data_IF_179245723248
#
_entry.id   IF_179245723248
#
_cell.length_a   1.000
_cell.length_b   1.000
_cell.length_c   1.000
_cell.angle_alpha   90.00
_cell.angle_beta   90.00
_cell.angle_gamma   90.00
#
_symmetry.space_group_name_H-M   'P 1'
#
loop_
_entity.id
_entity.type
_entity.pdbx_description
1 polymer ?
#
# COMPACT_ATOMS: atom_id res chain seq x y z
N UNK A 1 22.47 54.08 -1.04
CA UNK A 1 22.57 53.30 -2.05
C UNK A 1 22.81 51.97 -2.44
N UNK A 2 23.38 51.38 -0.96
CA UNK A 2 24.18 50.28 -0.46
C UNK A 2 22.82 48.92 0.15
N UNK A 3 21.90 49.63 0.91
CA UNK A 3 21.37 49.34 1.93
C UNK A 3 20.07 48.90 0.49
N UNK A 4 19.31 49.07 -0.27
CA UNK A 4 18.25 48.95 -0.93
C UNK A 4 18.99 48.02 -2.11
N UNK A 5 20.08 48.53 -2.17
CA UNK A 5 20.55 46.91 -3.17
C UNK A 5 20.82 45.74 -2.74
N UNK A 6 20.90 45.81 -1.40
CA UNK A 6 21.25 44.28 -0.38
C UNK A 6 19.71 43.81 -0.32
N UNK A 7 18.63 44.64 -0.14
CA UNK A 7 17.16 44.40 0.43
C UNK A 7 16.38 43.89 -1.01
N UNK A 8 16.92 44.40 -2.33
CA UNK A 8 16.76 43.98 -3.84
C UNK A 8 17.35 42.49 -4.01
N UNK A 9 18.18 42.64 -3.93
CA UNK A 9 18.46 41.10 -3.52
C UNK A 9 18.35 39.90 -2.70
N UNK A 10 18.35 40.15 -1.57
CA UNK A 10 17.72 38.66 -0.56
C UNK A 10 15.74 38.75 -1.20
N UNK A 11 15.31 39.92 -1.27
CA UNK A 11 14.06 39.41 -2.04
C UNK A 11 14.06 38.92 -2.81
N UNK A 12 14.74 38.73 -4.03
CA UNK A 12 14.92 38.16 -5.08
C UNK A 12 15.23 36.69 -5.23
N UNK A 13 16.66 36.25 -4.30
CA UNK A 13 16.65 35.13 -3.81
C UNK A 13 15.86 34.82 -3.38
N UNK A 14 15.15 34.95 -2.39
CA UNK A 14 13.82 34.36 -1.37
C UNK A 14 12.75 34.03 -2.50
N UNK A 15 12.39 35.14 -3.90
CA UNK A 15 11.26 34.72 -4.85
C UNK A 15 12.26 33.35 -5.72
N UNK A 16 13.16 33.50 -5.97
CA UNK A 16 13.62 32.30 -7.00
C UNK A 16 13.48 30.93 -6.10
N UNK A 17 13.71 31.00 -4.79
CA UNK A 17 13.85 30.02 -3.62
C UNK A 17 12.61 29.25 -3.54
N UNK A 18 11.57 30.37 -3.52
CA UNK A 18 9.85 30.01 -3.59
C UNK A 18 9.31 29.18 -4.68
N UNK A 19 9.80 29.86 -5.90
CA UNK A 19 9.70 29.16 -7.37
C UNK A 19 10.02 27.79 -7.28
N UNK A 20 11.34 27.53 -6.79
CA UNK A 20 11.95 25.71 -7.07
C UNK A 20 11.60 25.38 -6.62
N UNK A 21 11.18 25.66 -5.03
CA UNK A 21 10.29 24.74 -4.07
C UNK A 21 8.85 24.26 -4.43
N UNK A 22 8.13 25.26 -5.07
CA UNK A 22 6.98 25.24 -5.60
C UNK A 22 6.79 24.43 -7.04
N UNK A 23 7.61 24.62 -7.89
CA UNK A 23 7.99 23.59 -8.83
C UNK A 23 8.17 22.12 -8.49
N UNK A 24 9.35 21.91 -7.47
CA UNK A 24 9.88 20.84 -7.20
C UNK A 24 8.16 19.84 -6.77
N UNK A 25 7.81 20.59 -5.82
CA UNK A 25 6.79 20.12 -5.14
C UNK A 25 5.75 19.63 -6.49
N UNK A 26 5.14 20.32 -7.69
CA UNK A 26 4.28 20.00 -8.48
C UNK A 26 4.94 18.69 -9.08
N UNK A 27 5.95 18.93 -9.30
CA UNK A 27 7.05 17.50 -9.95
C UNK A 27 6.71 16.04 -9.60
N UNK A 28 6.81 16.34 -7.77
CA UNK A 28 6.72 15.11 -6.96
C UNK A 28 5.18 14.85 -7.05
N UNK A 29 4.54 15.45 -6.82
CA UNK A 29 3.19 15.12 -7.05
C UNK A 29 2.48 14.76 -8.32
N UNK A 30 2.95 15.33 -9.55
CA UNK A 30 2.93 14.46 -10.90
C UNK A 30 3.58 13.17 -10.62
N UNK A 31 5.18 12.72 -9.89
CA UNK A 31 5.38 11.19 -9.81
C UNK A 31 5.18 10.58 -8.94
N UNK A 32 5.06 11.13 -7.84
CA UNK A 32 3.60 10.11 -7.07
C UNK A 32 1.82 10.06 -8.15
N UNK A 33 1.83 10.41 -8.67
CA UNK A 33 0.46 10.00 -9.46
C UNK A 33 0.56 9.94 -10.63
N UNK A 34 -0.25 8.41 -10.64
CA UNK A 34 -0.07 7.28 -11.66
C UNK A 34 0.15 8.07 -13.49
N UNK A 35 0.88 8.00 -13.98
CA UNK A 35 1.06 8.77 -15.12
C UNK A 35 0.19 8.85 -16.27
N UNK A 36 -1.03 7.25 -16.50
CA UNK A 36 -2.32 7.13 -16.95
C UNK A 36 -3.24 8.02 -16.31
N UNK A 37 -3.80 9.24 -16.48
CA UNK A 37 -5.04 9.99 -16.40
C UNK A 37 -6.41 9.01 -15.93
N UNK A 38 -6.52 7.69 -16.59
CA UNK A 38 -7.71 7.23 -16.16
C UNK A 38 -7.43 6.16 -14.94
N UNK A 39 -5.79 5.57 -14.59
CA UNK A 39 -5.34 5.24 -13.45
C UNK A 39 -5.50 6.45 -12.31
N UNK A 40 -5.15 7.19 -12.38
CA UNK A 40 -4.98 8.12 -11.22
C UNK A 40 -6.37 9.15 -10.86
N UNK A 41 -7.10 8.53 -11.68
CA UNK A 41 -8.84 8.82 -11.66
C UNK A 41 -9.74 7.81 -10.87
N UNK A 42 -9.34 6.90 -10.72
CA UNK A 42 -9.68 5.75 -9.81
C UNK A 42 -9.72 5.85 -8.47
N UNK A 43 -8.22 6.03 -8.14
CA UNK A 43 -7.86 5.99 -6.86
C UNK A 43 -6.88 6.75 -5.94
N UNK A 44 -7.63 7.36 -5.18
CA UNK A 44 -6.36 8.73 -4.17
C UNK A 44 -5.23 8.30 -3.91
N UNK A 45 -4.24 8.81 -4.54
CA UNK A 45 -2.89 8.97 -3.60
C UNK A 45 -2.58 9.09 -2.41
N UNK A 46 -3.75 9.12 -1.76
CA UNK A 46 -3.31 9.27 -0.29
C UNK A 46 -4.05 8.55 0.16
N UNK A 47 -3.52 7.33 1.40
CA UNK A 47 -3.47 6.76 2.11
C UNK A 47 -4.33 6.99 3.51
N UNK A 48 -5.53 5.93 4.38
CA UNK A 48 -6.10 6.34 5.03
C UNK A 48 -5.41 5.83 6.42
N UNK A 49 -5.05 6.30 7.29
CA UNK A 49 -4.17 5.66 8.44
C UNK A 49 -5.64 5.12 9.42
N UNK A 50 -6.23 5.87 9.15
CA UNK A 50 -7.86 4.99 9.97
C UNK A 50 -8.27 3.46 9.98
N UNK A 51 -7.88 2.94 8.84
CA UNK A 51 -7.93 1.98 8.10
C UNK A 51 -7.22 0.89 8.86
N UNK A 52 -8.03 0.16 9.38
CA UNK A 52 -7.53 -0.96 10.51
C UNK A 52 -6.80 -2.20 9.91
N UNK A 53 -5.03 -1.91 10.14
CA UNK A 53 -4.28 -2.96 9.86
C UNK A 53 -4.05 -3.79 10.92
N UNK A 54 -4.01 -5.42 10.36
CA UNK A 54 -3.63 -6.31 11.66
C UNK A 54 -5.08 -6.67 12.59
N UNK A 55 -5.46 -6.43 12.00
CA UNK A 55 -7.40 -6.67 13.14
C UNK A 55 -7.11 -8.58 13.13
N UNK A 56 -7.83 -8.74 14.69
CA UNK A 56 -7.45 -9.86 15.17
C UNK A 56 -8.24 -10.90 13.74
N UNK A 57 -9.32 -10.80 13.11
CA UNK A 57 -9.58 -11.48 12.06
C UNK A 57 -8.69 -11.61 11.14
N UNK A 58 -7.64 -10.92 10.82
CA UNK A 58 -6.41 -11.47 9.74
C UNK A 58 -5.73 -12.56 10.94
N UNK A 59 -4.86 -12.46 11.61
CA UNK A 59 -4.40 -13.21 13.12
C UNK A 59 -5.46 -14.88 12.69
N UNK A 60 -6.36 -14.78 12.83
CA UNK A 60 -6.98 -15.90 13.01
C UNK A 60 -6.98 -16.81 11.30
N UNK A 61 -7.11 -16.06 10.46
CA UNK A 61 -6.73 -16.48 9.09
C UNK A 61 -5.58 -16.83 8.93
N UNK A 62 -4.67 -16.20 9.10
CA UNK A 62 -3.54 -16.21 8.52
C UNK A 62 -2.73 -17.84 9.79
N UNK A 63 -2.95 -17.43 10.45
CA UNK A 63 -2.75 -18.87 11.46
C UNK A 63 -3.34 -20.39 11.05
N UNK A 64 -4.79 -19.95 11.27
CA UNK A 64 -5.72 -20.97 10.48
C UNK A 64 -4.74 -21.92 9.38
N UNK A 65 -4.86 -20.90 8.19
CA UNK A 65 -4.59 -21.08 7.08
C UNK A 65 -3.16 -21.86 7.03
N UNK A 66 -1.96 -21.35 7.81
CA UNK A 66 -0.76 -21.66 7.95
C UNK A 66 -0.79 -23.14 8.36
N UNK A 67 -1.35 -23.04 9.26
CA UNK A 67 -1.39 -24.84 10.24
C UNK A 67 -2.15 -25.92 9.29
N UNK A 68 -3.15 -25.52 8.54
CA UNK A 68 -3.84 -26.26 7.83
C UNK A 68 -2.68 -27.25 6.55
N UNK A 69 -2.27 -25.75 6.00
CA UNK A 69 -1.98 -26.04 4.08
C UNK A 69 -0.55 -26.89 4.58
N UNK A 70 0.60 -26.37 5.96
CA UNK A 70 1.49 -27.02 6.69
C UNK A 70 1.42 -28.19 6.73
N UNK A 71 0.24 -28.86 7.18
CA UNK A 71 -0.25 -30.20 7.92
C UNK A 71 -0.39 -31.30 6.43
N UNK A 72 -1.23 -30.25 5.40
CA UNK A 72 -1.60 -30.87 4.34
C UNK A 72 -0.54 -31.39 3.62
N UNK A 73 0.75 -30.59 3.44
CA UNK A 73 2.03 -30.35 2.34
C UNK A 73 2.34 -31.45 2.89
N UNK A 74 2.72 -31.49 4.40
CA UNK A 74 3.31 -32.36 5.24
C UNK A 74 3.03 -33.74 5.04
N UNK A 75 1.15 -34.17 4.88
CA UNK A 75 0.91 -35.41 5.05
C UNK A 75 0.96 -35.74 3.78
N UNK A 76 1.00 -35.00 2.72
CA UNK A 76 1.10 -35.73 1.27
C UNK A 76 2.13 -35.55 0.54
N UNK A 77 3.45 -35.66 1.55
CA UNK A 77 5.35 -36.08 1.05
C UNK A 77 5.44 -36.83 1.42
N UNK A 78 5.17 -37.75 2.11
CA UNK A 78 5.74 -39.07 2.28
C UNK A 78 4.78 -40.27 1.14
N UNK A 79 4.18 -39.49 0.19
CA UNK A 79 3.48 -40.64 -0.98
C UNK A 79 4.21 -40.53 -1.65
N UNK A 80 4.33 -41.84 -2.81
CA UNK A 80 4.87 -42.03 -4.24
C UNK A 80 4.36 -40.80 -4.78
N UNK A 81 3.53 -40.46 -5.20
CA UNK A 81 2.87 -39.12 -6.07
C UNK A 81 2.91 -37.80 -4.96
N UNK A 82 3.80 -37.07 -4.69
CA UNK A 82 3.08 -36.16 -3.32
C UNK A 82 2.22 -34.98 -4.37
N UNK A 83 1.67 -34.56 -3.78
CA UNK A 83 0.53 -33.40 -4.26
C UNK A 83 0.68 -31.78 -2.95
N UNK A 84 1.64 -30.97 -3.19
CA UNK A 84 1.80 -29.86 -2.88
C UNK A 84 0.73 -28.47 -3.53
N UNK A 85 -0.12 -28.20 -2.14
CA UNK A 85 -0.89 -26.82 -1.89
C UNK A 85 -0.37 -25.96 -2.30
N UNK A 86 -0.14 -25.16 -3.56
CA UNK A 86 0.58 -23.80 -4.09
C UNK A 86 -0.37 -22.43 -3.57
N UNK A 87 0.59 -21.57 -3.53
CA UNK A 87 -0.25 -20.42 -2.97
C UNK A 87 -1.77 -19.39 -3.39
N UNK A 88 -1.90 -20.14 -4.67
CA UNK A 88 -2.90 -19.67 -5.73
C UNK A 88 -4.07 -20.38 -4.89
N UNK A 89 -4.43 -21.59 -4.41
CA UNK A 89 -5.35 -21.98 -3.82
C UNK A 89 -5.85 -21.47 -2.58
N UNK A 90 -4.46 -20.99 -1.91
CA UNK A 90 -4.82 -20.26 -0.51
C UNK A 90 -5.52 -19.09 -0.75
N UNK A 91 -5.07 -18.25 -1.92
CA UNK A 91 -5.79 -17.16 -2.28
C UNK A 91 -7.10 -17.28 -2.68
N UNK A 92 -7.55 -18.05 -3.71
CA UNK A 92 -8.92 -18.23 -3.89
C UNK A 92 -9.78 -18.54 -2.70
N UNK A 93 -9.21 -19.81 -1.44
CA UNK A 93 -10.22 -19.48 -0.20
C UNK A 93 -9.76 -18.38 0.80
N UNK A 94 -8.96 -17.67 0.46
CA UNK A 94 -8.69 -16.23 1.44
C UNK A 94 -9.87 -15.68 1.23
N UNK A 95 -10.26 -15.24 0.26
CA UNK A 95 -11.01 -14.25 -0.71
C UNK A 95 -12.34 -14.24 0.04
N UNK A 96 -12.73 -15.50 0.01
CA UNK A 96 -14.48 -15.85 -0.02
C UNK A 96 -14.52 -16.15 1.91
N UNK A 97 -13.58 -16.27 2.45
CA UNK A 97 -13.41 -16.27 3.65
C UNK A 97 -13.19 -14.97 4.12
N UNK A 98 -12.43 -14.44 4.07
CA UNK A 98 -12.55 -13.13 4.63
C UNK A 98 -14.01 -12.03 4.29
N UNK A 99 -14.37 -12.22 3.63
CA UNK A 99 -15.38 -11.61 2.86
C UNK A 99 -16.73 -12.11 4.02
N UNK A 100 -17.20 -13.15 4.20
CA UNK A 100 -17.93 -14.11 5.19
C UNK A 100 -17.10 -13.22 6.72
N UNK A 101 -15.89 -13.79 7.46
CA UNK A 101 -15.48 -13.01 8.13
C UNK A 101 -15.88 -11.83 8.25
N UNK A 102 -16.02 -10.85 7.32
CA UNK A 102 -16.16 -8.98 7.80
C UNK A 102 -18.06 -9.29 7.83
N UNK A 103 -18.25 -10.42 7.45
CA UNK A 103 -20.37 -9.60 7.74
C UNK A 103 -20.56 -10.96 9.41
N UNK A 104 -20.10 -11.90 9.66
CA UNK A 104 -20.22 -12.48 10.98
C UNK A 104 -19.14 -11.85 12.07
N UNK A 105 -17.88 -11.18 12.09
CA UNK A 105 -17.75 -10.32 13.37
C UNK A 105 -17.56 -8.66 12.66
N UNK A 106 -18.45 -8.05 13.53
CA UNK A 106 -18.36 -6.55 13.32
C UNK A 106 -16.43 -6.11 14.15
N UNK A 107 -16.26 -5.06 12.71
CA UNK A 107 -14.65 -4.56 13.04
C UNK A 107 -14.53 -4.07 14.35
#
# INVERSE_FOLDING_TARGET
MSEQKLEYTTEKEFVDEKFDVERSSVVLEEEENSPIPEVAAIVPNTDDPSLPTFTFRVWVMAIGFSGLISFFNQFFWFRANPITIGMTVVQLLAFPIGKFMARVLPS
#
